data_IF_154698085802
#
_entry.id   IF_154698085802
#
_cell.length_a   1.000
_cell.length_b   1.000
_cell.length_c   1.000
_cell.angle_alpha   90.00
_cell.angle_beta   90.00
_cell.angle_gamma   90.00
#
_symmetry.space_group_name_H-M   'P 1'
#
loop_
_entity.id
_entity.type
_entity.pdbx_description
1 polymer ?
#
# COMPACT_ATOMS: atom_id res chain seq x y z
N UNK A 1 -19.00 9.90 -5.50
CA UNK A 1 -17.92 11.19 -5.32
C UNK A 1 -17.36 11.28 -4.35
N UNK A 2 -16.60 10.51 -3.86
CA UNK A 2 -15.71 10.86 -2.42
C UNK A 2 -14.91 12.17 -2.55
N UNK A 3 -15.47 12.74 -1.48
CA UNK A 3 -14.55 13.48 -1.36
C UNK A 3 -13.45 13.81 -1.15
N UNK A 4 -12.02 14.62 -0.71
CA UNK A 4 -10.74 14.55 -0.31
C UNK A 4 -10.81 14.71 1.26
N UNK A 5 -9.93 14.15 1.50
CA UNK A 5 -10.02 13.65 3.17
C UNK A 5 -8.70 14.51 3.35
N UNK A 6 -9.19 15.25 4.61
CA UNK A 6 -7.99 16.41 4.91
C UNK A 6 -7.02 15.35 5.98
N UNK A 7 -5.54 15.41 5.58
CA UNK A 7 -4.68 14.60 6.28
C UNK A 7 -3.78 14.40 5.25
N UNK A 8 -2.74 14.38 5.69
CA UNK A 8 -1.26 14.19 4.97
C UNK A 8 -1.59 12.34 5.60
N UNK A 9 -0.76 11.36 4.72
CA UNK A 9 -0.42 9.95 5.04
C UNK A 9 0.42 9.73 6.47
N UNK A 10 1.14 8.85 6.87
CA UNK A 10 2.18 8.74 7.82
C UNK A 10 2.66 7.13 7.29
N UNK A 11 3.80 7.22 7.65
CA UNK A 11 4.44 6.28 7.38
C UNK A 11 5.48 5.74 8.41
N UNK A 12 5.52 4.48 9.05
CA UNK A 12 5.97 3.98 10.03
C UNK A 12 7.20 3.02 9.94
N UNK A 13 8.02 2.54 10.22
CA UNK A 13 8.82 1.20 10.19
C UNK A 13 9.52 0.55 11.05
N UNK A 14 8.93 -0.67 11.76
CA UNK A 14 9.94 -1.71 12.66
C UNK A 14 9.69 -3.04 12.00
N UNK A 15 10.84 -3.81 12.71
CA UNK A 15 10.81 -5.26 12.11
C UNK A 15 11.15 -5.34 11.10
N UNK A 16 11.23 -4.73 9.87
CA UNK A 16 11.49 -5.42 8.62
C UNK A 16 9.57 -4.87 7.95
N UNK A 17 8.61 -4.56 8.54
CA UNK A 17 7.41 -4.12 8.61
C UNK A 17 7.72 -2.43 8.30
N UNK A 18 6.54 -2.49 6.59
CA UNK A 18 6.81 -0.96 6.80
C UNK A 18 5.06 -0.55 6.25
N UNK A 19 4.80 0.53 7.24
CA UNK A 19 3.25 0.59 7.22
C UNK A 19 2.36 2.07 7.03
N UNK A 20 1.97 2.30 5.61
CA UNK A 20 1.66 3.71 5.08
C UNK A 20 0.49 3.49 6.40
N UNK A 21 -0.08 4.66 7.14
CA UNK A 21 -1.62 4.71 7.38
C UNK A 21 -1.85 6.19 6.67
N UNK A 22 -3.56 5.58 6.54
CA UNK A 22 -4.21 6.81 5.74
C UNK A 22 -4.44 7.69 6.78
N UNK A 23 -5.50 8.91 6.65
CA UNK A 23 -6.30 9.77 7.27
C UNK A 23 -7.34 8.79 7.93
N UNK A 24 -8.24 9.32 8.66
CA UNK A 24 -9.36 8.85 9.25
C UNK A 24 -10.30 8.16 8.36
N UNK A 25 -10.37 9.05 7.37
CA UNK A 25 -11.31 8.96 6.19
C UNK A 25 -10.79 7.91 4.88
N UNK A 26 -9.55 7.06 5.34
CA UNK A 26 -9.25 6.06 4.31
C UNK A 26 -8.90 6.65 3.33
N UNK A 27 -8.21 5.98 2.39
CA UNK A 27 -7.82 6.46 1.01
C UNK A 27 -7.88 5.40 0.01
N UNK A 28 -8.08 5.63 -1.73
CA UNK A 28 -8.96 4.77 -2.41
C UNK A 28 -7.11 4.25 -2.78
N UNK A 29 -7.53 2.65 -3.26
CA UNK A 29 -6.13 2.15 -3.49
C UNK A 29 -6.49 0.93 -4.73
N UNK A 30 -5.43 0.73 -5.25
CA UNK A 30 -5.53 -0.33 -6.29
C UNK A 30 -4.10 -0.68 -6.60
N UNK A 31 -4.35 -2.27 -7.31
CA UNK A 31 -3.01 -2.77 -7.09
C UNK A 31 -2.97 -3.80 -8.45
N UNK A 32 -1.41 -3.87 -8.52
CA UNK A 32 -1.12 -4.65 -10.05
C UNK A 32 -0.04 -5.92 -9.35
N UNK A 33 -0.47 -6.74 -9.62
CA UNK A 33 0.38 -8.30 -9.39
C UNK A 33 0.61 -9.19 -10.51
N UNK A 34 1.83 -9.31 -11.00
CA UNK A 34 2.20 -10.16 -11.73
C UNK A 34 3.14 -11.61 -11.64
N UNK A 35 3.00 -12.48 -11.46
CA UNK A 35 3.66 -13.84 -11.37
C UNK A 35 4.45 -13.80 -10.51
N UNK A 36 4.01 -13.32 -9.42
CA UNK A 36 4.83 -13.54 -7.89
C UNK A 36 4.75 -14.38 -6.81
N UNK A 37 5.39 -15.22 -5.97
CA UNK A 37 5.63 -15.70 -4.91
C UNK A 37 4.96 -14.73 -3.85
N UNK A 38 4.84 -13.54 -4.01
CA UNK A 38 4.31 -12.33 -2.83
C UNK A 38 3.26 -13.10 -1.88
N UNK A 39 3.42 -12.91 -0.83
CA UNK A 39 2.71 -12.87 0.12
C UNK A 39 1.78 -11.92 0.22
N UNK A 40 0.08 -12.18 -0.18
CA UNK A 40 -0.51 -11.37 -0.05
C UNK A 40 -1.31 -11.35 0.83
N UNK A 41 -2.39 -10.22 1.21
CA UNK A 41 -3.46 -10.09 1.98
C UNK A 41 -4.53 -8.94 1.43
N UNK A 42 -5.78 -9.16 0.92
CA UNK A 42 -7.06 -8.50 1.54
C UNK A 42 -6.40 -7.22 -0.30
N UNK A 43 -5.77 -8.39 -1.19
CA UNK A 43 -5.64 -7.52 -2.30
C UNK A 43 -6.96 -7.44 -3.08
N UNK A 44 -8.15 -8.32 -2.98
CA UNK A 44 -9.05 -8.99 -3.53
C UNK A 44 -10.13 -7.28 -3.13
N UNK A 45 -10.21 -6.52 -2.28
CA UNK A 45 -10.70 -5.97 -1.77
C UNK A 45 -10.66 -4.11 -2.59
N UNK A 46 -9.30 -4.18 -3.46
CA UNK A 46 -8.87 -3.28 -4.15
C UNK A 46 -9.70 -3.37 -5.76
N UNK A 47 -10.05 -4.43 -5.81
CA UNK A 47 -10.68 -4.79 -7.73
C UNK A 47 -11.89 -3.31 -7.55
N UNK A 48 -12.16 -2.92 -8.86
CA UNK A 48 -13.32 -2.03 -8.83
C UNK A 48 -14.57 -2.77 -8.55
N UNK A 49 -15.82 -2.06 -7.71
CA UNK A 49 -16.63 -2.83 -7.85
C UNK A 49 -16.93 -3.19 -6.76
N UNK A 50 -16.50 -3.72 -5.65
CA UNK A 50 -16.56 -4.30 -4.01
C UNK A 50 -17.33 -2.97 -3.29
N UNK A 51 -17.55 -3.41 -2.35
CA UNK A 51 -18.36 -2.50 -1.35
C UNK A 51 -16.90 -1.72 -0.75
N UNK A 52 -16.18 -1.75 -0.37
CA UNK A 52 -14.77 -1.32 0.08
C UNK A 52 -14.27 -0.33 -0.65
N UNK A 53 -14.70 0.88 -0.60
CA UNK A 53 -13.84 2.03 -1.68
C UNK A 53 -12.74 2.44 -0.94
N UNK A 54 -12.34 1.82 0.09
CA UNK A 54 -11.03 2.99 1.13
C UNK A 54 -10.17 1.77 1.75
N UNK A 55 -8.98 1.87 1.52
CA UNK A 55 -7.60 1.65 2.40
C UNK A 55 -7.79 2.08 3.91
N UNK A 56 -7.49 2.03 4.75
CA UNK A 56 -7.31 2.48 6.17
C UNK A 56 -5.57 2.29 6.81
N UNK A 57 -4.94 1.31 6.25
CA UNK A 57 -3.58 1.01 5.95
C UNK A 57 -2.75 0.28 4.88
N UNK A 58 -1.44 -0.08 4.36
CA UNK A 58 -0.97 -0.64 3.60
C UNK A 58 0.36 -1.21 3.88
N UNK A 59 0.29 -2.52 4.00
CA UNK A 59 1.83 -2.89 5.03
C UNK A 59 2.62 -3.58 3.76
N UNK A 60 3.83 -3.30 3.50
CA UNK A 60 5.13 -4.16 2.86
C UNK A 60 5.82 -4.55 3.93
N UNK A 61 6.24 -5.98 3.66
CA UNK A 61 6.76 -6.88 4.47
C UNK A 61 7.75 -7.26 4.13
N UNK A 62 9.18 -7.15 4.50
CA UNK A 62 10.30 -8.07 4.45
C UNK A 62 10.38 -9.32 4.60
N UNK A 63 9.60 -9.66 5.80
CA UNK A 63 9.57 -11.15 5.82
C UNK A 63 8.32 -11.58 5.25
N UNK A 64 7.56 -12.60 5.75
CA UNK A 64 6.13 -12.93 5.04
C UNK A 64 4.89 -12.03 5.60
N UNK A 65 3.24 -12.75 5.58
CA UNK A 65 2.79 -12.07 6.04
C UNK A 65 2.67 -12.45 7.51
N UNK A 66 2.25 -11.67 8.65
CA UNK A 66 2.03 -11.66 10.10
C UNK A 66 2.15 -10.01 10.53
N UNK A 67 3.09 -9.10 9.87
CA UNK A 67 2.91 -7.65 10.30
C UNK A 67 1.68 -7.16 10.32
N UNK A 68 0.74 -7.30 9.75
CA UNK A 68 -0.21 -7.11 9.15
C UNK A 68 -1.44 -7.19 10.75
N UNK A 69 -1.43 -8.04 11.24
CA UNK A 69 -1.93 -8.89 12.60
C UNK A 69 -1.57 -8.00 13.53
N UNK A 70 -0.89 -7.23 13.58
CA UNK A 70 -0.51 -5.86 14.43
C UNK A 70 -1.15 -4.70 14.03
N UNK A 71 -1.26 -4.36 12.61
CA UNK A 71 -2.13 -3.40 12.49
C UNK A 71 -3.69 -2.97 12.67
N UNK A 72 -4.01 -4.28 12.12
CA UNK A 72 -4.88 -4.20 12.48
C UNK A 72 -6.13 -4.34 13.94
N UNK A 73 -5.52 -4.33 14.95
CA UNK A 73 -6.43 -4.22 16.10
C UNK A 73 -5.62 -2.97 16.47
N UNK A 74 -4.63 -2.20 16.29
CA UNK A 74 -4.21 -1.20 16.04
C UNK A 74 -5.10 -0.26 15.54
N UNK A 75 -5.39 -0.38 14.79
CA UNK A 75 -6.49 0.43 13.88
C UNK A 75 -8.00 -0.10 14.63
N UNK A 76 -8.23 -0.95 14.39
CA UNK A 76 -9.82 -1.25 15.58
C UNK A 76 -9.72 -0.39 17.26
N UNK A 77 -8.99 -0.56 18.01
CA UNK A 77 -8.89 0.23 19.17
C UNK A 77 -8.83 1.88 18.89
N UNK A 78 -8.43 2.42 17.56
CA UNK A 78 -8.63 3.91 16.88
C UNK A 78 -10.06 3.80 16.42
N UNK A 79 -11.14 2.56 16.55
CA UNK A 79 -11.86 3.14 15.43
C UNK A 79 -11.77 3.36 14.13
N UNK A 80 -11.07 3.00 13.58
CA UNK A 80 -10.03 3.15 12.13
C UNK A 80 -10.24 1.94 11.68
N UNK A 81 -11.82 2.38 10.02
CA UNK A 81 -12.01 1.07 9.88
C UNK A 81 -13.23 1.49 8.85
N UNK A 82 -14.11 0.13 8.05
CA UNK A 82 -14.94 0.14 7.45
C UNK A 82 -16.11 -0.37 8.54
N UNK A 83 -16.74 1.02 8.64
CA UNK A 83 -18.03 0.71 10.05
C UNK A 83 -19.15 -0.57 9.65
N UNK A 84 -19.16 -0.92 10.70
CA UNK A 84 -20.15 -2.06 10.17
C UNK A 84 -20.96 -2.30 11.19
N UNK A 85 -21.22 -1.16 12.12
CA UNK A 85 -22.32 -0.97 13.28
C UNK A 85 -22.00 0.62 13.71
N UNK A 86 -22.77 0.62 14.72
CA UNK A 86 -23.27 2.10 15.50
C UNK A 86 -22.01 2.12 16.45
N UNK A 87 -21.69 1.45 16.89
CA UNK A 87 -20.46 1.88 17.58
C UNK A 87 -19.38 2.35 17.28
N UNK A 88 -18.58 3.18 18.52
CA UNK A 88 -17.31 3.43 17.50
C UNK A 88 -16.24 2.66 17.01
N UNK A 89 -16.15 1.57 18.50
CA UNK A 89 -15.59 0.18 17.88
C UNK A 89 -16.28 -0.77 16.91
N UNK A 90 -17.22 -0.77 16.15
CA UNK A 90 -18.18 -1.68 15.57
C UNK A 90 -17.47 -1.82 13.79
N UNK A 91 -15.86 -1.64 13.57
CA UNK A 91 -15.61 -1.02 12.35
C UNK A 91 -14.57 -2.24 12.15
N UNK A 92 -14.36 -2.66 10.80
CA UNK A 92 -13.10 -3.99 10.15
C UNK A 92 -12.67 -2.63 9.09
N UNK A 93 -11.18 -2.40 10.28
CA UNK A 93 -9.85 -1.80 9.09
C UNK A 93 -9.66 -2.85 7.87
N UNK A 94 -9.18 -2.33 6.53
CA UNK A 94 -8.78 -2.61 5.63
C UNK A 94 -7.57 -2.32 4.99
N UNK A 95 -6.47 -3.87 5.58
CA UNK A 95 -5.28 -3.45 5.15
C UNK A 95 -4.55 -4.56 4.24
N UNK A 96 -4.45 -3.60 2.91
CA UNK A 96 -4.10 -4.52 1.88
C UNK A 96 -2.44 -4.71 2.39
N UNK A 97 -1.84 -6.11 2.27
CA UNK A 97 -0.14 -6.70 2.29
C UNK A 97 0.05 -6.84 1.22
N UNK A 98 1.62 -6.85 0.95
CA UNK A 98 2.21 -7.13 0.30
C UNK A 98 3.84 -7.90 1.36
N UNK A 99 4.17 -9.07 0.70
CA UNK A 99 5.11 -9.68 1.66
C UNK A 99 6.31 -10.02 0.66
N UNK A 100 7.60 -9.72 0.89
CA UNK A 100 8.91 -10.01 -0.06
C UNK A 100 9.90 -11.12 0.71
N UNK A 101 9.28 -11.73 2.05
CA UNK A 101 10.30 -12.77 2.32
C UNK A 101 9.32 -14.09 2.99
N UNK A 102 10.17 -15.19 3.45
CA UNK A 102 9.09 -16.47 3.52
C UNK A 102 9.57 -16.82 5.27
N UNK A 103 10.36 -15.95 6.15
CA UNK A 103 10.61 -15.70 7.15
C UNK A 103 8.95 -15.57 7.86
N UNK A 104 8.20 -15.84 8.92
CA UNK A 104 7.38 -15.61 9.27
C UNK A 104 7.18 -14.21 9.73
N UNK A 105 6.07 -13.51 9.48
CA UNK A 105 5.91 -12.10 10.04
C UNK A 105 5.78 -11.78 11.56
N UNK A 106 5.86 -10.46 12.12
CA UNK A 106 6.12 -10.41 13.19
C UNK A 106 4.81 -9.49 13.35
N UNK A 107 3.42 -9.82 14.24
CA UNK A 107 2.67 -8.52 14.68
C UNK A 107 3.20 -7.86 15.92
N UNK A 108 4.36 -7.75 16.63
CA UNK A 108 4.96 -6.65 16.69
C UNK A 108 5.40 -5.90 16.30
N UNK A 109 6.51 -5.90 15.30
CA UNK A 109 6.50 -5.24 14.31
C UNK A 109 5.78 -4.48 13.67
N UNK A 110 4.43 -5.02 13.33
CA UNK A 110 3.78 -4.47 12.58
C UNK A 110 2.92 -2.91 13.78
N UNK A 111 2.43 -3.37 15.09
CA UNK A 111 1.95 -2.65 15.74
C UNK A 111 2.74 -1.49 15.49
N UNK A 112 4.78 -1.51 16.49
CA UNK A 112 5.59 -0.31 16.61
C UNK A 112 5.89 0.12 15.12
N UNK A 113 5.57 -0.39 13.80
CA UNK A 113 5.81 0.83 13.16
C UNK A 113 4.57 1.62 12.85
N UNK A 114 3.46 0.85 13.12
CA UNK A 114 2.05 2.19 13.54
C UNK A 114 2.32 2.76 14.61
N UNK A 115 3.60 2.63 15.72
CA UNK A 115 3.30 3.90 16.81
C UNK A 115 4.40 5.02 16.30
N UNK A 116 5.23 3.93 15.68
CA UNK A 116 6.66 5.03 14.78
C UNK A 116 6.16 5.58 14.00
N UNK A 117 5.12 5.95 13.59
CA UNK A 117 4.56 5.80 11.90
C UNK A 117 4.68 7.85 12.22
N UNK A 118 5.28 8.60 10.91
CA UNK A 118 5.31 10.12 11.07
C UNK A 118 4.63 10.67 9.95
N UNK A 119 4.78 11.87 9.30
CA UNK A 119 4.43 12.82 8.45
C UNK A 119 5.21 11.93 7.32
N UNK A 120 5.10 11.67 6.31
CA UNK A 120 5.12 11.10 5.09
C UNK A 120 5.12 11.98 4.24
N UNK A 121 6.27 12.17 3.48
CA UNK A 121 6.23 13.34 2.01
C UNK A 121 6.71 12.74 0.86
N UNK A 122 7.01 11.79 1.01
CA UNK A 122 8.01 10.65 -0.35
C UNK A 122 6.46 10.16 -1.07
N UNK A 123 7.05 9.92 -1.97
CA UNK A 123 6.00 9.31 -3.24
C UNK A 123 6.02 7.90 -3.40
N UNK A 124 7.22 6.87 -2.93
CA UNK A 124 7.41 5.48 -3.11
C UNK A 124 7.87 4.90 -2.16
N UNK A 125 7.71 3.72 -1.91
CA UNK A 125 8.60 2.64 -1.46
C UNK A 125 8.73 1.58 -1.75
N UNK A 126 9.59 0.78 -2.18
CA UNK A 126 10.19 -0.42 -2.44
C UNK A 126 10.71 -1.13 -1.62
N UNK A 127 10.42 -2.24 -1.49
CA UNK A 127 10.87 -3.36 -0.60
C UNK A 127 11.40 -4.50 -1.87
N UNK A 128 12.23 -4.88 -1.36
CA UNK A 128 13.29 -6.60 -2.16
C UNK A 128 13.53 -7.47 -0.85
N UNK A 129 13.21 -8.71 -1.79
CA UNK A 129 13.59 -9.41 -0.66
C UNK A 129 15.13 -9.70 -0.42
N UNK A 130 15.37 -10.53 0.17
CA UNK A 130 16.95 -11.06 0.77
C UNK A 130 17.33 -11.42 -0.43
N UNK A 131 19.21 -10.58 -0.80
CA UNK A 131 19.85 -10.75 -1.38
C UNK A 131 20.18 -12.08 -1.74
N UNK A 132 20.43 -12.41 -2.98
CA UNK A 132 20.77 -13.94 -3.41
C UNK A 132 19.65 -14.66 -3.54
N UNK A 133 18.33 -14.47 -3.05
CA UNK A 133 17.53 -15.60 -3.09
C UNK A 133 16.83 -15.46 -5.12
N UNK A 134 16.89 -16.74 -5.11
CA UNK A 134 16.82 -17.29 -6.87
C UNK A 134 15.18 -16.84 -6.83
N UNK A 135 14.55 -16.46 -5.84
CA UNK A 135 12.77 -15.57 -6.23
C UNK A 135 13.51 -14.59 -5.54
N UNK A 136 13.72 -13.27 -6.00
CA UNK A 136 13.66 -11.77 -5.37
C UNK A 136 12.60 -11.60 -5.69
N UNK A 137 11.51 -11.39 -4.78
CA UNK A 137 10.66 -10.77 -4.57
C UNK A 137 10.54 -9.31 -4.54
N UNK A 138 9.51 -8.58 -5.49
CA UNK A 138 9.65 -7.23 -4.95
C UNK A 138 8.02 -6.59 -5.00
N UNK A 139 8.23 -5.45 -3.81
CA UNK A 139 6.99 -5.47 -3.11
C UNK A 139 6.97 -3.40 -3.52
N UNK A 140 6.17 -3.18 -4.33
CA UNK A 140 5.89 -1.48 -4.69
C UNK A 140 4.74 -0.46 -3.38
N UNK A 141 4.86 0.09 -3.47
CA UNK A 141 3.67 0.90 -2.70
C UNK A 141 3.90 2.61 -3.28
N UNK A 142 3.14 3.17 -4.07
CA UNK A 142 3.21 4.29 -4.31
C UNK A 142 2.00 5.27 -3.75
N UNK A 143 2.20 5.99 -3.35
CA UNK A 143 1.48 7.66 -3.36
C UNK A 143 0.96 8.20 -4.33
N UNK A 144 0.19 8.29 -4.79
CA UNK A 144 -0.52 9.50 -6.01
C UNK A 144 -1.45 10.89 -5.62
N UNK A 145 -1.44 12.07 -5.75
CA UNK A 145 -1.72 13.05 -5.60
C UNK A 145 -2.73 13.45 -6.49
N UNK A 146 -3.51 12.67 -6.72
CA UNK A 146 -4.36 12.53 -7.28
C UNK A 146 -5.98 12.18 -6.89
N UNK A 147 -7.64 12.60 -7.21
CA UNK A 147 -8.36 11.88 -6.58
C UNK A 147 -8.77 10.68 -7.72
N UNK A 148 -8.63 9.38 -7.43
CA UNK A 148 -8.96 8.99 -8.30
C UNK A 148 -9.86 7.26 -7.78
N UNK A 149 -10.35 6.85 -8.79
CA UNK A 149 -11.38 5.35 -8.28
C UNK A 149 -10.11 4.39 -8.42
N UNK A 150 -10.71 3.26 -7.86
CA UNK A 150 -9.68 1.76 -8.13
C UNK A 150 -9.20 1.61 -9.06
N UNK A 151 -10.11 1.55 -10.43
CA UNK A 151 -10.11 1.32 -11.68
C UNK A 151 -8.94 1.92 -11.79
N UNK A 152 -8.82 3.42 -11.80
CA UNK A 152 -7.38 4.42 -12.42
C UNK A 152 -6.06 4.16 -11.58
N UNK A 153 -6.33 3.79 -9.76
CA UNK A 153 -5.24 3.32 -9.12
C UNK A 153 -4.89 2.44 -9.58
N UNK A 154 -5.40 0.90 -10.17
CA UNK A 154 -4.86 -0.22 -10.85
C UNK A 154 -4.14 0.22 -11.75
N UNK A 155 -4.30 1.01 -12.71
CA UNK A 155 -4.24 1.71 -13.89
C UNK A 155 -2.60 2.10 -13.99
N UNK A 156 -2.48 2.82 -12.99
CA UNK A 156 -1.30 3.52 -12.59
C UNK A 156 -0.48 2.71 -11.49
N UNK A 157 -0.59 1.65 -10.65
CA UNK A 157 0.00 0.69 -10.42
C UNK A 157 1.18 -0.07 -11.20
N UNK A 158 -0.23 -0.75 -12.44
CA UNK A 158 0.63 -1.49 -13.59
C UNK A 158 1.70 -0.49 -14.13
N UNK A 159 0.95 0.85 -14.59
CA UNK A 159 2.42 1.40 -15.37
C UNK A 159 3.44 1.47 -14.35
N UNK A 160 3.29 2.10 -13.02
CA UNK A 160 4.62 2.67 -11.89
C UNK A 160 5.50 0.96 -12.09
N UNK A 161 4.98 -0.52 -12.07
CA UNK A 161 5.16 -1.62 -11.95
C UNK A 161 6.46 -1.94 -13.40
N UNK A 162 6.10 -1.20 -14.66
CA UNK A 162 7.17 -1.64 -15.59
C UNK A 162 8.30 -0.15 -15.02
N UNK A 163 8.24 0.35 -14.20
CA UNK A 163 9.75 1.18 -13.90
C UNK A 163 10.12 0.17 -13.05
N UNK A 164 9.81 -0.39 -12.02
CA UNK A 164 10.86 -1.70 -11.66
C UNK A 164 10.75 -2.42 -12.32
N UNK A 165 10.23 -2.86 -13.61
CA UNK A 165 11.15 -3.42 -15.38
C UNK A 165 12.29 -2.75 -15.69
N UNK A 166 12.52 -1.31 -15.68
CA UNK A 166 12.84 -0.75 -16.60
C UNK A 166 14.61 -0.25 -15.82
N UNK A 167 13.95 -0.64 -14.16
CA UNK A 167 15.05 -0.76 -13.36
C UNK A 167 15.77 -2.08 -13.29
N UNK A 168 16.03 -2.71 -14.54
CA UNK A 168 16.45 -3.96 -13.60
C UNK A 168 16.28 -5.18 -12.70
N UNK A 169 14.71 -5.10 -12.38
CA UNK A 169 14.17 -5.85 -11.66
C UNK A 169 13.16 -6.37 -12.00
N UNK A 170 13.21 -7.34 -13.08
CA UNK A 170 12.85 -8.16 -14.13
C UNK A 170 12.03 -8.88 -13.41
N UNK A 171 11.50 -8.84 -12.28
CA UNK A 171 11.23 -9.96 -10.71
C UNK A 171 9.68 -9.90 -11.02
N UNK A 172 9.21 -10.83 -10.21
CA UNK A 172 7.99 -11.33 -10.06
C UNK A 172 7.55 -9.84 -8.80
N UNK A 173 6.40 -8.99 -8.85
CA UNK A 173 6.53 -7.74 -8.32
C UNK A 173 4.65 -7.49 -8.39
N UNK A 174 4.87 -6.90 -7.47
CA UNK A 174 3.32 -6.51 -6.67
C UNK A 174 3.47 -5.46 -6.29
N UNK A 175 2.54 -4.23 -7.27
CA UNK A 175 2.28 -2.63 -6.81
C UNK A 175 1.13 -2.38 -6.24
N UNK A 176 1.07 -1.47 -5.33
CA UNK A 176 0.33 -0.93 -4.50
C UNK A 176 0.00 0.66 -4.95
N UNK A 177 -0.70 1.24 -5.38
CA UNK A 177 -1.21 2.83 -5.94
C UNK A 177 -2.30 3.20 -4.45
N UNK A 178 -1.77 4.04 -4.09
CA UNK A 178 -2.53 4.69 -3.08
C UNK A 178 -2.98 6.60 -3.42
N UNK A 179 -4.54 6.66 -4.13
CA UNK A 179 -4.54 7.83 -4.14
C UNK A 179 -4.93 8.98 -3.01
N UNK A 180 -4.08 10.26 -2.75
CA UNK A 180 -4.68 11.06 -1.75
C UNK A 180 -6.06 11.56 -2.17
N UNK A 181 -6.74 11.54 -3.19
CA UNK A 181 -7.76 12.68 -2.65
C UNK A 181 -7.84 13.82 -3.49
N UNK A 182 -6.65 14.44 -3.57
CA UNK A 182 -6.69 16.14 -4.13
C UNK A 182 -6.59 15.84 -5.55
N UNK A 183 -7.71 16.90 -6.14
CA UNK A 183 -7.85 17.16 -7.29
C UNK A 183 -6.58 18.06 -7.89
N UNK A 184 -5.72 17.52 -8.59
CA UNK A 184 -4.71 18.25 -9.22
C UNK A 184 -5.10 18.62 -10.52
N UNK A 185 -6.17 18.05 -10.89
CA UNK A 185 -5.92 18.55 -12.68
C UNK A 185 -5.09 17.80 -13.86
N UNK A 186 -4.00 16.44 -12.65
CA UNK A 186 -3.50 16.27 -14.00
C UNK A 186 -3.85 15.12 -14.91
N UNK A 187 -3.74 14.90 -15.80
CA UNK A 187 -4.48 13.62 -16.74
C UNK A 187 -3.74 12.31 -16.19
N UNK A 188 -4.30 11.22 -16.40
CA UNK A 188 -4.32 10.15 -15.92
C UNK A 188 -3.24 9.65 -16.59
N UNK A 189 -3.01 9.75 -17.97
CA UNK A 189 -1.79 9.32 -18.91
C UNK A 189 -0.29 9.88 -18.05
N UNK A 190 -0.39 10.93 -17.60
CA UNK A 190 0.86 12.03 -17.11
C UNK A 190 1.30 11.22 -15.88
N UNK A 191 -0.06 10.82 -14.74
CA UNK A 191 0.03 10.25 -13.76
C UNK A 191 0.25 8.91 -14.17
N UNK A 192 0.40 8.09 -14.82
CA UNK A 192 0.76 6.60 -15.27
C UNK A 192 2.88 6.88 -15.61
N UNK A 193 2.81 8.04 -16.33
CA UNK A 193 4.39 8.05 -16.67
C UNK A 193 4.83 8.19 -16.02
N UNK A 194 3.97 9.45 -15.17
CA UNK A 194 5.13 10.00 -13.53
C UNK A 194 5.72 8.69 -12.93
N UNK A 195 4.42 8.10 -12.08
CA UNK A 195 4.44 6.77 -12.00
C UNK A 195 5.24 5.58 -11.73
N UNK A 196 5.73 5.52 -13.55
CA UNK A 196 7.11 4.42 -13.46
C UNK A 196 7.82 5.01 -13.29
N UNK A 197 8.40 6.69 -13.85
CA UNK A 197 9.40 7.52 -13.33
C UNK A 197 9.76 7.22 -11.87
N UNK A 198 8.70 7.90 -10.75
CA UNK A 198 9.13 7.45 -9.69
C UNK A 198 9.67 5.80 -9.04
N UNK A 199 8.60 5.20 -9.43
CA UNK A 199 9.35 3.71 -9.08
C UNK A 199 10.64 3.06 -9.15
N UNK A 200 10.83 3.46 -10.78
CA UNK A 200 12.01 3.52 -11.17
C UNK A 200 13.15 4.10 -10.27
N UNK A 201 12.95 5.55 -9.88
CA UNK A 201 14.26 6.23 -9.02
C UNK A 201 13.71 5.67 -7.73
N UNK A 202 12.81 4.71 -7.11
CA UNK A 202 13.14 4.42 -5.84
C UNK A 202 13.40 2.57 -5.46
N UNK A 203 13.75 1.78 -6.35
CA UNK A 203 14.50 1.28 -6.58
C UNK A 203 15.84 0.82 -6.80
N UNK A 204 16.41 2.20 -7.29
CA UNK A 204 17.79 2.32 -7.61
C UNK A 204 18.77 2.82 -6.51
#
# INVERSE_FOLDING_TARGET
MTGPVPGGVLLGRSGGAVVLLAPDGGLVAGVDVRGAPTGTRELDLLAPGTLVERVHAVVLSRDGLGAEDGVLPWLAERGRGFRVGAGAHEVVPIVPTLAVGSAPGDPAAGRAACEAAEPWTGDAVVLTGAAGSPDRRVAGLLLVRAALDEARCGRVAASARDGLVRAGLELPSAVIAVATGEDTGTPLDALCADATARLRAAAT
#
